data_IF_415688858209
#
_entry.id   IF_415688858209
#
_cell.length_a   1.000
_cell.length_b   1.000
_cell.length_c   1.000
_cell.angle_alpha   90.00
_cell.angle_beta   90.00
_cell.angle_gamma   90.00
#
_symmetry.space_group_name_H-M   'P 1'
#
loop_
_entity.id
_entity.type
_entity.pdbx_description
1 polymer ?
#
# COMPACT_ATOMS: atom_id res chain seq x y z
N UNK A 1 13.74 3.37 -2.43
CA UNK A 1 12.43 3.75 -2.13
C UNK A 1 12.24 4.09 -3.80
N UNK A 2 12.62 4.94 -4.48
CA UNK A 2 12.06 5.80 -5.69
C UNK A 2 11.88 4.72 -6.33
N UNK A 3 12.29 3.42 -7.03
CA UNK A 3 12.62 2.58 -8.27
C UNK A 3 11.73 1.15 -7.80
N UNK A 4 11.23 1.27 -7.29
CA UNK A 4 10.01 -0.24 -7.36
C UNK A 4 8.82 -0.01 -7.21
N UNK A 5 8.08 0.68 -7.43
CA UNK A 5 6.53 1.04 -7.71
C UNK A 5 6.24 2.19 -8.41
N UNK A 6 6.39 2.24 -9.86
CA UNK A 6 6.56 3.32 -11.02
C UNK A 6 4.93 3.04 -10.77
N UNK A 7 4.30 2.11 -10.72
CA UNK A 7 2.67 2.58 -11.05
C UNK A 7 1.97 3.06 -10.02
N UNK A 8 2.49 3.52 -9.00
CA UNK A 8 1.80 4.08 -7.94
C UNK A 8 2.12 5.50 -7.59
N UNK A 9 2.01 6.15 -7.27
CA UNK A 9 2.42 8.08 -6.48
C UNK A 9 2.76 7.55 -5.61
N UNK A 10 4.22 7.01 -4.76
CA UNK A 10 4.50 7.64 -3.13
C UNK A 10 5.01 8.52 -2.95
N UNK A 11 4.49 9.08 -1.33
CA UNK A 11 4.94 10.51 -0.93
C UNK A 11 5.89 9.75 -0.19
N UNK A 12 7.34 10.24 -0.72
CA UNK A 12 8.12 10.09 0.40
C UNK A 12 8.18 11.01 1.83
N UNK A 13 8.33 10.01 2.73
CA UNK A 13 7.80 11.11 4.19
C UNK A 13 9.35 11.68 4.73
N UNK A 14 9.17 12.59 4.93
CA UNK A 14 10.35 13.74 5.44
C UNK A 14 11.12 13.56 7.23
N UNK A 15 10.33 12.42 7.93
CA UNK A 15 10.45 12.32 9.10
C UNK A 15 9.66 11.23 9.63
N UNK A 16 8.78 10.38 9.51
CA UNK A 16 8.38 9.42 9.50
C UNK A 16 8.30 7.88 9.07
N UNK A 17 8.35 6.87 9.93
CA UNK A 17 8.12 5.65 9.50
C UNK A 17 6.83 5.04 8.89
N UNK A 18 6.16 6.10 8.21
CA UNK A 18 4.76 6.09 7.64
C UNK A 18 4.69 6.78 6.59
N UNK A 19 4.45 6.29 5.78
CA UNK A 19 3.66 6.40 3.89
C UNK A 19 2.16 5.90 4.12
N UNK A 20 1.85 6.64 3.38
CA UNK A 20 0.64 6.91 2.90
C UNK A 20 0.72 6.38 0.94
N UNK A 21 0.23 5.18 0.89
CA UNK A 21 0.09 4.78 -0.48
C UNK A 21 -1.31 4.57 -1.11
N UNK A 22 -1.25 5.28 -2.25
CA UNK A 22 -2.59 5.67 -2.68
C UNK A 22 -2.99 4.80 -4.01
N UNK A 23 -3.98 3.50 -3.87
CA UNK A 23 -4.62 2.45 -4.01
C UNK A 23 -5.99 2.59 -5.08
N UNK A 24 -6.36 4.02 -5.21
CA UNK A 24 -7.42 4.22 -5.91
C UNK A 24 -7.56 3.42 -7.68
N UNK A 25 -6.11 3.40 -8.49
CA UNK A 25 -5.68 2.75 -9.29
C UNK A 25 -6.79 1.19 -9.49
N UNK A 26 -6.75 0.74 -8.59
CA UNK A 26 -7.31 -0.90 -8.24
C UNK A 26 -8.98 -0.78 -8.21
N UNK A 27 -9.70 0.83 -8.45
CA UNK A 27 -10.79 0.85 -8.21
C UNK A 27 -11.68 0.28 -7.61
N UNK A 28 -11.45 -0.04 -6.09
CA UNK A 28 -11.51 -0.82 -5.20
C UNK A 28 -12.70 -0.11 -4.41
N UNK A 29 -13.44 -0.43 -3.40
CA UNK A 29 -13.97 0.26 -2.49
C UNK A 29 -13.22 -0.14 -1.34
N UNK A 30 -13.24 0.83 0.05
CA UNK A 30 -12.19 0.49 1.25
C UNK A 30 -11.94 -1.05 1.33
N UNK A 31 -13.35 -1.75 2.09
CA UNK A 31 -13.38 -3.14 2.09
C UNK A 31 -12.49 -3.89 1.17
N UNK A 32 -12.86 -4.07 -0.07
CA UNK A 32 -12.08 -5.24 -0.86
C UNK A 32 -11.16 -4.64 -1.07
N UNK A 33 -9.99 -3.46 -0.86
CA UNK A 33 -8.92 -2.82 -0.68
C UNK A 33 -8.41 -3.66 0.28
N UNK A 34 -9.19 -3.47 1.34
CA UNK A 34 -8.36 -4.21 2.54
C UNK A 34 -8.00 -5.79 2.46
N UNK A 35 -9.39 -6.31 1.65
CA UNK A 35 -9.18 -7.91 2.12
C UNK A 35 -8.46 -7.94 0.18
N UNK A 36 -8.29 -7.60 -0.44
CA UNK A 36 -7.21 -7.47 -1.74
C UNK A 36 -5.78 -7.79 -1.15
N UNK A 37 -5.33 -6.87 -0.16
CA UNK A 37 -4.26 -6.65 0.25
C UNK A 37 -4.17 -7.57 1.13
N UNK A 38 -4.64 -8.27 1.81
CA UNK A 38 -4.17 -8.93 3.00
C UNK A 38 -4.56 -10.66 2.43
N UNK A 39 -5.48 -10.40 1.68
CA UNK A 39 -5.78 -12.52 0.57
C UNK A 39 -4.93 -12.59 0.14
N UNK A 40 -4.80 -11.24 -1.15
CA UNK A 40 -3.91 -11.16 -2.56
C UNK A 40 -2.63 -11.23 -2.17
N UNK A 41 -1.86 -9.96 -1.54
CA UNK A 41 -0.83 -9.62 -1.41
C UNK A 41 0.33 -9.86 0.20
N UNK A 42 -0.86 -10.77 0.97
CA UNK A 42 -0.55 -11.07 2.06
C UNK A 42 0.38 -9.97 2.65
N UNK A 43 -0.20 -8.61 2.84
CA UNK A 43 0.20 -7.59 3.77
C UNK A 43 -1.18 -7.17 4.18
N UNK A 44 -1.08 -7.07 5.18
CA UNK A 44 -2.26 -6.18 6.32
C UNK A 44 -1.26 -4.38 6.20
N UNK A 45 -2.57 -3.61 5.86
CA UNK A 45 -1.78 -2.34 6.22
C UNK A 45 -3.01 -1.83 6.72
N UNK A 46 -2.67 -0.43 7.46
CA UNK A 46 -4.04 0.45 8.04
C UNK A 46 -4.98 0.92 7.00
N UNK A 47 -6.46 0.95 6.85
CA UNK A 47 -7.22 1.40 5.87
C UNK A 47 -6.75 3.21 6.09
N UNK A 48 -7.18 3.85 5.18
CA UNK A 48 -6.65 5.23 5.07
C UNK A 48 -8.33 5.80 5.86
N UNK A 49 -9.34 5.45 5.75
CA UNK A 49 -10.80 5.48 5.83
C UNK A 49 -10.97 5.55 7.40
N UNK A 50 -9.34 5.08 8.19
CA UNK A 50 -10.11 5.03 9.29
C UNK A 50 -9.37 6.28 10.17
N UNK A 51 -9.01 7.16 9.54
CA UNK A 51 -8.24 8.43 9.36
C UNK A 51 -9.28 9.70 9.15
N UNK A 52 -10.31 9.30 8.22
CA UNK A 52 -10.86 10.43 7.86
C UNK A 52 -11.32 9.88 6.32
N UNK A 53 -12.56 10.42 5.94
CA UNK A 53 -12.82 10.15 4.29
C UNK A 53 -12.08 10.34 3.13
N UNK A 54 -11.58 11.33 3.57
CA UNK A 54 -10.21 11.68 2.76
C UNK A 54 -9.28 10.77 2.36
N UNK A 55 -9.26 9.78 3.22
CA UNK A 55 -8.29 8.36 3.15
C UNK A 55 -8.73 7.40 2.31
N UNK A 56 -10.02 7.36 2.28
CA UNK A 56 -10.57 6.87 1.62
C UNK A 56 -9.79 6.18 -0.01
N UNK A 57 -9.52 5.16 0.09
CA UNK A 57 -8.62 4.22 -1.73
C UNK A 57 -7.29 4.53 -1.24
N UNK A 58 -6.90 5.18 0.14
CA UNK A 58 -5.10 4.84 0.93
C UNK A 58 -5.33 3.82 1.98
N UNK A 59 -3.93 3.59 1.73
CA UNK A 59 -3.50 2.72 2.82
C UNK A 59 -2.82 2.97 4.22
N UNK A 60 -2.25 3.35 5.08
CA UNK A 60 -1.03 3.36 5.96
C UNK A 60 -0.05 2.38 5.90
N UNK A 61 0.93 3.20 5.38
CA UNK A 61 2.31 1.75 5.65
C UNK A 61 3.08 1.99 6.77
N UNK A 62 3.17 1.61 7.91
CA UNK A 62 3.80 1.42 9.08
C UNK A 62 5.49 0.56 8.91
N UNK A 63 6.53 1.34 8.93
CA UNK A 63 7.61 0.58 8.26
C UNK A 63 8.53 0.69 9.47
N UNK A 64 7.91 0.09 10.65
CA UNK A 64 9.13 -0.03 11.99
C UNK A 64 9.78 -1.67 11.81
N UNK A 65 10.23 -1.73 10.27
CA UNK A 65 10.69 -3.20 10.34
C UNK A 65 12.44 -2.86 9.82
N UNK A 66 13.05 -3.68 9.62
CA UNK A 66 14.38 -3.70 9.01
C UNK A 66 14.09 -3.75 7.27
N UNK A 67 15.24 -3.14 6.65
CA UNK A 67 14.56 -2.65 5.58
C UNK A 67 15.13 -3.88 4.34
N UNK A 68 15.20 -5.07 4.93
CA UNK A 68 14.83 -6.45 4.42
C UNK A 68 13.51 -6.93 4.05
N UNK A 69 12.89 -7.03 5.07
CA UNK A 69 11.41 -7.19 5.18
C UNK A 69 10.64 -6.39 4.54
N UNK A 70 10.93 -5.13 4.30
CA UNK A 70 10.15 -3.69 3.71
C UNK A 70 10.16 -4.31 2.24
N UNK A 71 11.52 -4.30 2.04
CA UNK A 71 11.59 -4.38 0.58
C UNK A 71 10.32 -6.32 -0.49
N UNK A 72 10.47 -7.20 1.09
CA UNK A 72 10.04 -8.13 0.55
C UNK A 72 8.30 -7.62 0.83
N UNK A 73 7.63 -7.16 1.48
CA UNK A 73 6.20 -6.22 1.14
C UNK A 73 5.97 -5.73 0.68
N UNK A 74 6.50 -4.86 -0.07
CA UNK A 74 6.97 -3.92 -1.16
C UNK A 74 6.56 -4.92 -2.42
N UNK A 75 7.25 -5.73 -2.72
CA UNK A 75 7.62 -6.41 -3.92
C UNK A 75 6.23 -7.42 -3.86
N UNK A 76 6.14 -8.00 -2.33
CA UNK A 76 4.30 -9.01 -2.76
C UNK A 76 3.41 -8.12 -3.33
N UNK A 77 3.59 -6.85 -2.73
CA UNK A 77 2.44 -5.61 -3.38
C UNK A 77 2.52 -5.60 -4.52
N UNK A 78 3.74 -5.19 -5.03
CA UNK A 78 3.80 -5.27 -6.97
C UNK A 78 2.87 -6.07 -7.67
N UNK A 79 3.33 -7.47 -6.89
CA UNK A 79 3.08 -8.71 -7.53
C UNK A 79 1.74 -8.79 -7.73
N UNK A 80 1.25 -8.59 -6.59
CA UNK A 80 -0.71 -8.79 -6.46
C UNK A 80 -1.17 -7.56 -7.78
N UNK A 81 -0.67 -6.07 -7.47
CA UNK A 81 -1.48 -5.07 -7.96
C UNK A 81 -1.18 -5.37 -9.85
N UNK A 82 -0.07 -5.96 -10.03
CA UNK A 82 0.58 -6.58 -12.11
C UNK A 82 -0.50 -8.00 -12.20
N UNK A 83 -0.75 -8.39 -10.99
CA UNK A 83 -1.94 -9.36 -11.25
C UNK A 83 -3.09 -8.99 -11.79
N UNK A 84 -3.61 -7.54 -10.90
CA UNK A 84 -5.30 -7.37 -10.98
C UNK A 84 -4.85 -6.47 -11.90
N UNK A 85 -4.59 -5.62 -12.46
CA UNK A 85 -4.27 -5.00 -13.43
C UNK A 85 -4.27 -5.15 -15.03
N UNK A 86 -2.93 -5.77 -15.09
CA UNK A 86 -2.79 -7.26 -16.32
C UNK A 86 -3.87 -8.36 -16.24
#
# INVERSE_FOLDING_TARGET
FKNELHEIPIISPQASFLAWVDFRVLNLNDADLNRFLVEKAGVGLSPGVMYGQEGSGFMRLNFGLNKAQLIEKLEKIKVAIKQKIG
#
